data_IF_880449676255
#
_entry.id   IF_880449676255
#
_cell.length_a   1.000
_cell.length_b   1.000
_cell.length_c   1.000
_cell.angle_alpha   90.00
_cell.angle_beta   90.00
_cell.angle_gamma   90.00
#
_symmetry.space_group_name_H-M   'P 1'
#
loop_
_entity.id
_entity.type
_entity.pdbx_description
1 polymer ?
#
# COMPACT_ATOMS: atom_id res chain seq x y z
N UNK A 1 -7.12 5.82 10.39
CA UNK A 1 -5.51 4.95 10.00
C UNK A 1 -4.45 5.97 10.30
N UNK A 2 -3.49 5.89 11.57
CA UNK A 2 -2.37 6.68 11.47
C UNK A 2 -1.34 7.00 10.36
N UNK A 3 -1.33 7.54 9.58
CA UNK A 3 -0.48 8.19 8.32
C UNK A 3 1.58 8.53 9.24
N UNK A 4 2.16 7.95 8.97
CA UNK A 4 3.20 8.23 9.70
C UNK A 4 3.92 9.23 8.82
N UNK A 5 4.55 10.37 9.43
CA UNK A 5 5.41 11.27 8.53
C UNK A 5 5.99 10.97 7.47
N UNK A 6 7.02 9.52 7.81
CA UNK A 6 8.34 9.01 6.45
C UNK A 6 6.89 8.53 5.24
N UNK A 7 5.51 8.50 5.71
CA UNK A 7 4.90 7.43 4.84
C UNK A 7 4.18 8.68 4.02
N UNK A 8 3.58 10.01 4.46
CA UNK A 8 3.21 11.33 4.05
C UNK A 8 3.96 11.76 2.65
N UNK A 9 5.57 11.69 3.30
CA UNK A 9 6.81 12.25 2.36
C UNK A 9 6.62 11.62 1.73
N UNK A 10 6.63 10.44 1.20
CA UNK A 10 6.89 9.64 0.76
C UNK A 10 5.36 9.26 -0.57
N UNK A 11 4.41 10.04 0.21
CA UNK A 11 2.84 9.86 -0.51
C UNK A 11 3.36 11.26 -1.17
N UNK A 12 3.42 12.37 -0.65
CA UNK A 12 3.89 13.90 -1.86
C UNK A 12 5.20 13.37 -2.32
N UNK A 13 5.86 12.78 -2.32
CA UNK A 13 7.29 12.95 -3.25
C UNK A 13 6.82 12.08 -4.80
N UNK A 14 5.74 10.82 -4.27
CA UNK A 14 5.56 10.21 -5.61
C UNK A 14 4.41 10.28 -6.66
N UNK A 15 3.13 10.87 -5.45
CA UNK A 15 2.25 11.90 -5.97
C UNK A 15 0.77 10.89 -5.90
N UNK A 16 1.78 10.21 -4.76
CA UNK A 16 0.20 9.41 -4.27
C UNK A 16 -0.54 10.18 -3.06
N UNK A 17 -2.38 10.62 -3.87
CA UNK A 17 -3.07 11.32 -2.40
C UNK A 17 -3.82 10.76 -1.74
N UNK A 18 -4.18 11.62 -0.90
CA UNK A 18 -5.16 10.66 0.20
C UNK A 18 -6.00 10.23 -0.28
N UNK A 19 -6.77 11.24 -1.19
CA UNK A 19 -7.89 10.55 -2.11
C UNK A 19 -7.56 8.41 -2.66
N UNK A 20 -6.77 8.90 -2.86
CA UNK A 20 -6.20 7.48 -4.06
C UNK A 20 -6.01 6.84 -2.46
N UNK A 21 -5.62 6.87 -1.19
CA UNK A 21 -5.34 6.14 -0.31
C UNK A 21 -6.56 5.46 0.22
N UNK A 22 -7.94 6.47 0.36
CA UNK A 22 -9.23 6.29 0.80
C UNK A 22 -9.76 5.33 -0.10
N UNK A 23 -9.35 5.61 -1.61
CA UNK A 23 -9.93 4.58 -2.61
C UNK A 23 -9.58 2.77 -2.54
N UNK A 24 -7.88 2.94 -2.04
CA UNK A 24 -7.42 1.51 -1.43
C UNK A 24 -8.47 0.96 -0.40
N UNK A 25 -8.18 1.60 0.75
CA UNK A 25 -9.03 1.20 1.61
C UNK A 25 -10.49 0.80 2.03
N UNK A 26 -11.39 1.50 0.81
CA UNK A 26 -12.45 1.27 0.71
C UNK A 26 -12.71 -0.23 -0.41
N UNK A 27 -11.39 -0.74 -0.77
CA UNK A 27 -11.69 -2.13 -1.27
C UNK A 27 -12.24 -3.11 -0.35
N UNK A 28 -13.02 -4.09 -0.95
CA UNK A 28 -13.53 -5.36 -0.17
C UNK A 28 -11.91 -6.09 0.12
N UNK A 29 -11.27 -6.22 -1.54
CA UNK A 29 -10.24 -6.83 -1.17
C UNK A 29 -8.88 -6.75 -0.97
N UNK A 30 -8.32 -6.60 -0.13
CA UNK A 30 -6.82 -6.09 -0.18
C UNK A 30 -5.66 -7.09 -0.26
N UNK A 31 -5.10 -7.64 -1.34
CA UNK A 31 -4.03 -8.44 -1.44
C UNK A 31 -2.97 -8.62 -0.35
N UNK A 32 -3.02 -9.23 0.40
CA UNK A 32 -2.01 -8.96 1.63
C UNK A 32 -0.55 -9.84 1.30
N UNK A 33 0.46 -9.15 1.06
CA UNK A 33 1.10 -10.09 1.03
C UNK A 33 2.43 -10.23 2.34
N UNK A 34 2.80 -11.07 2.62
CA UNK A 34 3.71 -11.13 3.87
C UNK A 34 4.87 -10.33 3.92
N UNK A 35 4.90 -9.71 4.52
CA UNK A 35 6.60 -8.88 4.52
C UNK A 35 6.99 -9.65 5.07
N UNK A 36 8.66 -9.34 5.10
CA UNK A 36 9.73 -10.26 5.79
C UNK A 36 10.37 -9.28 7.19
N UNK A 37 9.24 -8.23 7.61
CA UNK A 37 9.99 -7.31 8.73
C UNK A 37 8.59 -8.00 9.82
N UNK A 38 8.68 -8.46 10.70
CA UNK A 38 7.92 -8.75 12.02
C UNK A 38 7.25 -7.52 12.21
N UNK A 39 5.87 -7.54 12.15
CA UNK A 39 4.70 -6.74 12.72
C UNK A 39 4.52 -5.51 11.37
N UNK A 40 4.58 -6.04 10.26
CA UNK A 40 4.59 -5.26 9.11
C UNK A 40 3.81 -6.13 7.84
N UNK A 41 2.77 -5.82 7.21
CA UNK A 41 1.45 -6.17 6.29
C UNK A 41 2.52 -5.65 5.12
N UNK A 42 2.48 -6.08 3.83
CA UNK A 42 2.34 -5.29 2.14
C UNK A 42 1.31 -5.35 1.89
N UNK A 43 0.45 -3.87 1.41
CA UNK A 43 -0.92 -3.87 0.53
C UNK A 43 -0.17 -4.16 -0.84
N UNK A 44 -0.71 -4.31 -1.67
CA UNK A 44 -0.46 -4.42 -3.19
C UNK A 44 -2.05 -4.08 -4.04
N UNK A 45 -1.81 -3.05 -4.53
CA UNK A 45 -3.41 -2.57 -4.76
C UNK A 45 -2.72 -1.74 -6.18
N UNK A 46 -3.86 -1.55 -6.75
CA UNK A 46 -3.79 -0.83 -8.61
C UNK A 46 -5.28 0.66 -8.22
N UNK A 47 -4.31 1.98 -8.34
CA UNK A 47 -5.10 3.11 -8.03
C UNK A 47 -4.46 4.11 -9.25
N UNK A 48 -5.38 3.77 -10.03
CA UNK A 48 -5.47 4.93 -11.34
C UNK A 48 -4.35 4.43 -12.14
N UNK A 49 -5.02 3.03 -12.93
CA UNK A 49 -4.35 2.68 -13.91
C UNK A 49 -2.91 1.89 -13.12
N UNK A 50 -2.43 2.34 -12.03
CA UNK A 50 -0.91 2.34 -11.44
C UNK A 50 -1.10 1.28 -10.41
N UNK A 51 -0.29 0.41 -9.71
CA UNK A 51 0.03 -0.34 -8.84
C UNK A 51 1.11 0.26 -7.51
N UNK A 52 0.36 0.18 -6.51
CA UNK A 52 1.23 0.60 -5.67
C UNK A 52 1.23 -0.48 -4.27
N UNK A 53 2.41 -0.25 -3.83
CA UNK A 53 2.65 -1.04 -2.43
C UNK A 53 2.77 -0.56 -1.49
N UNK A 54 1.23 -0.23 -0.40
CA UNK A 54 1.40 -0.09 1.16
C UNK A 54 2.39 -0.95 1.95
N UNK A 55 2.61 -0.29 2.73
CA UNK A 55 3.72 -1.21 3.92
C UNK A 55 2.65 -0.26 5.05
N UNK A 56 1.81 -1.53 5.81
CA UNK A 56 1.55 -1.05 6.93
C UNK A 56 1.58 -1.93 8.13
N UNK A 57 1.11 -1.46 9.49
CA UNK A 57 1.53 -2.63 10.62
C UNK A 57 0.39 -3.78 10.37
N UNK A 58 0.44 -4.78 11.07
CA UNK A 58 -0.26 -5.85 10.90
C UNK A 58 -1.56 -6.05 11.60
N UNK A 59 -1.72 -4.98 12.28
CA UNK A 59 -3.07 -4.10 12.60
C UNK A 59 -3.51 -3.38 11.91
N UNK A 60 -3.29 -3.44 10.61
CA UNK A 60 -4.28 -2.05 9.70
C UNK A 60 -4.43 -1.07 10.22
N UNK A 61 -3.73 -0.16 11.64
CA UNK A 61 -3.79 1.02 11.84
C UNK A 61 -3.21 2.54 11.58
N UNK A 62 -1.93 1.28 11.34
CA UNK A 62 -0.53 2.61 11.23
C UNK A 62 -0.35 2.34 9.82
N UNK A 63 -0.62 3.34 8.79
CA UNK A 63 0.28 3.57 7.44
C UNK A 63 1.82 3.82 7.43
N UNK A 64 2.87 3.35 6.77
CA UNK A 64 4.42 3.01 7.30
C UNK A 64 5.09 4.00 5.93
N UNK A 65 4.67 3.15 5.01
CA UNK A 65 5.55 3.93 3.69
C UNK A 65 4.43 3.82 2.43
N UNK A 66 4.77 4.13 1.61
CA UNK A 66 3.78 3.96 0.61
C UNK A 66 5.06 3.92 -0.96
N UNK A 67 5.15 2.79 -1.97
CA UNK A 67 5.78 2.74 -2.84
C UNK A 67 5.60 2.19 -4.28
N UNK A 68 5.85 2.81 -5.52
CA UNK A 68 5.56 1.52 -6.45
C UNK A 68 5.54 0.23 -6.11
N UNK A 69 4.82 -0.35 -6.80
CA UNK A 69 4.65 -1.93 -6.75
C UNK A 69 5.99 -2.66 -8.04
N UNK A 70 6.48 -3.53 -7.53
CA UNK A 70 7.37 -3.82 -8.45
C UNK A 70 6.53 -4.91 -9.43
N UNK A 71 7.08 -5.27 -10.51
CA UNK A 71 6.44 -6.17 -12.03
C UNK A 71 5.81 -7.47 -10.79
N UNK A 72 6.73 -7.78 -10.07
CA UNK A 72 7.00 -9.18 -9.32
C UNK A 72 5.73 -9.39 -8.59
N UNK A 73 5.19 -8.12 -7.94
CA UNK A 73 4.45 -8.10 -7.17
C UNK A 73 3.05 -7.79 -7.88
N UNK A 74 3.14 -6.88 -8.68
CA UNK A 74 1.71 -6.84 -10.09
C UNK A 74 1.53 -8.52 -10.28
N UNK A 75 2.56 -9.18 -10.59
CA UNK A 75 1.94 -10.42 -11.52
C UNK A 75 1.27 -11.19 -10.21
N UNK A 76 1.64 -11.49 -9.26
CA UNK A 76 0.65 -11.99 -7.91
C UNK A 76 -0.59 -11.48 -7.60
N UNK A 77 -0.92 -10.53 -8.00
CA UNK A 77 -2.59 -9.61 -7.88
C UNK A 77 -3.03 -9.95 -8.93
N UNK A 78 -2.73 -10.14 -9.99
CA UNK A 78 -3.45 -10.31 -11.26
C UNK A 78 -3.40 -11.84 -11.43
N UNK A 79 -2.54 -12.93 -10.84
CA UNK A 79 -3.15 -14.35 -11.02
C UNK A 79 -3.95 -14.68 -9.54
N UNK A 80 -4.37 -13.79 -8.65
CA UNK A 80 -5.29 -14.19 -7.38
C UNK A 80 -6.53 -13.92 -7.76
#
# INVERSE_FOLDING_TARGET
MNITRHAFERMRERGFTVEMLGKVLRRKVLVHAPSDKEGVSKIITEVDNRFWTLIVSDDLKTLITVRRAHEDEVQKVREG
#
